data_IF_942321617660
#
_entry.id   IF_942321617660
#
_cell.length_a   1.000
_cell.length_b   1.000
_cell.length_c   1.000
_cell.angle_alpha   90.00
_cell.angle_beta   90.00
_cell.angle_gamma   90.00
#
_symmetry.space_group_name_H-M   'P 1'
#
loop_
_entity.id
_entity.type
_entity.pdbx_description
1 polymer ?
#
# COMPACT_ATOMS: atom_id res chain seq x y z
N UNK A 1 -2.47 -27.84 -37.05
CA UNK A 1 -1.97 -26.83 -36.24
C UNK A 1 -1.36 -25.46 -36.86
N UNK A 2 -2.43 -24.06 -36.86
CA UNK A 2 -1.88 -22.96 -37.33
C UNK A 2 -1.30 -22.63 -36.35
N UNK A 3 0.13 -22.15 -36.64
CA UNK A 3 1.06 -20.69 -35.70
C UNK A 3 -0.03 -19.60 -36.28
N UNK A 4 -0.79 -19.31 -34.90
CA UNK A 4 -1.15 -17.52 -35.01
C UNK A 4 -0.47 -16.49 -34.45
N UNK A 5 0.73 -16.22 -35.86
CA UNK A 5 1.77 -14.77 -35.62
C UNK A 5 0.94 -14.18 -35.04
N UNK A 6 0.60 -13.81 -33.75
CA UNK A 6 0.59 -12.48 -33.07
C UNK A 6 1.60 -11.51 -33.39
N UNK A 7 0.93 -10.57 -33.89
CA UNK A 7 2.03 -9.41 -34.09
C UNK A 7 2.19 -8.45 -33.11
N UNK A 8 2.92 -8.72 -32.25
CA UNK A 8 3.39 -8.37 -30.61
C UNK A 8 3.95 -6.76 -30.08
N UNK A 9 4.23 -6.05 -31.54
CA UNK A 9 4.04 -4.35 -31.60
C UNK A 9 3.40 -3.32 -32.76
N UNK A 10 2.62 -2.22 -31.91
CA UNK A 10 2.22 -1.47 -32.76
C UNK A 10 3.35 0.09 -32.39
N UNK A 11 3.71 0.38 -33.87
CA UNK A 11 4.64 1.38 -33.45
C UNK A 11 3.41 2.77 -34.45
N UNK A 12 3.38 3.84 -33.93
CA UNK A 12 2.01 4.39 -34.52
C UNK A 12 3.44 6.15 -35.02
N UNK A 13 3.51 6.71 -36.32
CA UNK A 13 4.01 7.82 -36.65
C UNK A 13 3.45 8.81 -36.34
N UNK A 14 4.20 10.26 -37.05
CA UNK A 14 4.06 11.34 -36.12
C UNK A 14 2.99 12.00 -37.58
N UNK A 15 1.78 12.89 -36.98
CA UNK A 15 1.04 13.59 -37.97
C UNK A 15 0.28 15.04 -37.20
N UNK A 16 0.10 16.10 -37.92
CA UNK A 16 -0.07 17.27 -37.09
C UNK A 16 -2.02 17.44 -37.23
N UNK A 17 -2.88 18.03 -35.76
CA UNK A 17 -4.01 17.99 -36.21
C UNK A 17 -4.33 19.57 -35.57
N UNK A 18 -5.44 20.70 -36.20
CA UNK A 18 -6.02 21.47 -36.01
C UNK A 18 -7.18 21.42 -35.74
N UNK A 19 -8.10 21.94 -35.16
CA UNK A 19 -9.50 22.50 -35.27
C UNK A 19 -10.57 21.41 -35.44
N UNK A 20 -10.44 20.53 -34.47
CA UNK A 20 -11.29 19.05 -34.40
C UNK A 20 -12.40 19.28 -32.75
N UNK A 21 -13.38 18.83 -32.82
CA UNK A 21 -13.99 18.39 -31.92
C UNK A 21 -13.88 16.99 -31.53
N UNK A 22 -13.10 16.86 -29.94
CA UNK A 22 -13.16 15.56 -29.97
C UNK A 22 -12.51 14.56 -30.44
N UNK A 23 -11.00 14.17 -29.71
CA UNK A 23 -9.95 12.61 -30.41
C UNK A 23 -9.95 12.01 -29.35
N UNK A 24 -10.08 10.60 -29.44
CA UNK A 24 -8.67 9.50 -28.89
C UNK A 24 -8.22 9.41 -30.36
N UNK A 25 -6.84 9.51 -30.36
CA UNK A 25 -6.31 9.23 -31.61
C UNK A 25 -6.13 7.63 -31.84
N UNK A 26 -5.66 6.69 -30.28
CA UNK A 26 -6.02 5.65 -30.54
C UNK A 26 -5.94 4.87 -29.30
N UNK A 27 -6.99 3.79 -28.84
CA UNK A 27 -7.46 2.87 -28.26
C UNK A 27 -6.81 1.82 -28.06
N UNK A 28 -5.76 1.20 -27.77
CA UNK A 28 -4.60 -0.03 -28.20
C UNK A 28 -5.40 -1.44 -26.51
N UNK A 29 -5.64 -2.36 -26.66
CA UNK A 29 -5.97 -3.31 -25.74
C UNK A 29 -5.16 -4.85 -26.46
N UNK A 30 -4.87 -5.39 -25.16
CA UNK A 30 -4.70 -6.82 -25.55
C UNK A 30 -3.03 -6.96 -26.34
N UNK A 31 -2.36 -6.55 -26.15
CA UNK A 31 -0.82 -6.49 -26.81
C UNK A 31 0.19 -5.96 -25.57
N UNK A 32 1.44 -6.83 -26.35
CA UNK A 32 2.62 -6.74 -25.37
C UNK A 32 3.35 -5.80 -25.21
N UNK A 33 3.28 -4.97 -26.44
CA UNK A 33 4.08 -3.33 -26.42
C UNK A 33 3.92 -2.55 -27.44
N UNK A 34 3.27 -1.34 -27.25
CA UNK A 34 2.62 -0.34 -27.87
C UNK A 34 3.70 1.19 -27.78
N UNK A 35 3.72 1.87 -28.64
CA UNK A 35 4.49 3.23 -28.51
C UNK A 35 4.00 3.99 -29.48
N UNK A 36 3.95 5.47 -29.13
CA UNK A 36 3.02 6.55 -29.88
C UNK A 36 4.00 7.48 -29.95
N UNK A 37 4.24 8.14 -31.76
CA UNK A 37 5.04 9.29 -31.02
C UNK A 37 3.87 10.40 -32.01
N UNK A 38 3.93 11.44 -31.77
CA UNK A 38 2.83 12.56 -31.64
C UNK A 38 3.80 14.19 -31.80
N UNK A 39 3.33 14.92 -33.16
CA UNK A 39 4.25 16.06 -33.42
C UNK A 39 3.48 17.41 -33.06
N UNK A 40 1.80 17.51 -33.16
CA UNK A 40 1.90 18.62 -33.04
C UNK A 40 0.55 18.91 -33.15
N UNK A 41 -0.69 19.53 -32.03
CA UNK A 41 -2.03 19.87 -31.61
C UNK A 41 -2.11 21.20 -31.64
N UNK A 42 -3.58 21.69 -32.45
CA UNK A 42 -3.67 22.82 -32.05
C UNK A 42 -5.36 23.22 -31.92
N UNK A 43 -6.15 23.92 -31.15
CA UNK A 43 -7.38 24.26 -31.35
C UNK A 43 -8.38 22.95 -31.44
N UNK A 44 -8.34 21.91 -30.20
CA UNK A 44 -8.98 21.36 -29.78
C UNK A 44 -9.70 20.86 -28.64
N UNK A 45 -11.14 20.99 -28.71
CA UNK A 45 -11.98 21.26 -27.78
C UNK A 45 -11.67 20.25 -26.21
N UNK A 46 -11.64 18.57 -27.16
CA UNK A 46 -11.15 17.66 -26.33
C UNK A 46 -10.64 16.95 -26.60
N UNK A 47 -9.09 15.84 -26.11
CA UNK A 47 -8.15 15.59 -26.47
C UNK A 47 -7.84 13.99 -25.59
N UNK A 48 -7.41 13.16 -26.48
CA UNK A 48 -6.37 11.64 -25.67
C UNK A 48 -5.75 12.18 -26.58
N UNK A 49 -4.16 11.72 -26.29
CA UNK A 49 -3.14 11.47 -27.46
C UNK A 49 -3.01 9.99 -27.48
N UNK A 50 -3.15 9.39 -26.24
CA UNK A 50 -3.18 7.29 -26.73
C UNK A 50 -3.71 7.52 -25.30
N UNK A 51 -4.69 6.16 -25.70
CA UNK A 51 -5.09 5.26 -24.30
C UNK A 51 -5.06 3.84 -24.65
N UNK A 52 -4.55 3.22 -23.50
CA UNK A 52 -4.06 1.77 -23.41
C UNK A 52 -4.66 1.12 -22.16
N UNK A 53 -4.97 -0.10 -22.27
CA UNK A 53 -5.68 -1.53 -21.66
C UNK A 53 -5.20 -2.29 -21.46
N UNK A 54 -4.75 -3.16 -20.66
CA UNK A 54 -4.16 -4.38 -20.72
C UNK A 54 -3.02 -4.81 -21.30
N UNK A 55 -1.68 -4.14 -21.22
CA UNK A 55 -0.72 -4.65 -21.90
C UNK A 55 0.60 -4.67 -20.86
N UNK A 56 1.42 -5.37 -21.30
CA UNK A 56 2.85 -5.20 -20.48
C UNK A 56 3.71 -3.57 -20.79
N UNK A 57 3.64 -3.15 -21.57
CA UNK A 57 4.61 -1.82 -21.54
C UNK A 57 3.96 -0.93 -23.00
N UNK A 58 3.61 0.00 -22.33
CA UNK A 58 3.45 1.63 -22.87
C UNK A 58 4.22 2.57 -23.17
N UNK A 59 4.80 3.05 -24.55
CA UNK A 59 5.58 4.38 -24.61
C UNK A 59 4.70 5.82 -24.92
N UNK A 60 4.84 6.67 -24.75
CA UNK A 60 4.15 7.79 -25.60
C UNK A 60 5.08 8.92 -25.96
N UNK A 61 5.37 9.71 -26.92
CA UNK A 61 6.45 10.77 -27.01
C UNK A 61 4.93 11.45 -27.72
N UNK A 62 5.39 12.87 -27.07
CA UNK A 62 4.29 14.25 -27.29
C UNK A 62 4.89 15.36 -27.45
N UNK A 63 5.44 16.19 -28.69
CA UNK A 63 5.36 17.26 -28.36
C UNK A 63 4.69 18.25 -29.15
N UNK A 64 4.28 19.77 -28.84
CA UNK A 64 3.75 21.17 -29.10
C UNK A 64 2.00 21.22 -29.30
N UNK A 65 1.65 21.19 -28.11
CA UNK A 65 -0.07 20.98 -27.69
C UNK A 65 -0.12 22.51 -27.34
N UNK A 66 -1.23 23.33 -28.45
CA UNK A 66 -1.67 24.54 -27.54
C UNK A 66 -3.44 24.42 -27.93
N UNK A 67 -3.48 25.50 -27.44
CA UNK A 67 -5.35 25.89 -27.71
C UNK A 67 -6.07 24.96 -27.20
N UNK A 68 -5.93 23.80 -25.98
CA UNK A 68 -7.23 23.10 -25.70
C UNK A 68 -8.07 23.21 -25.02
N UNK A 69 -9.15 23.12 -25.01
CA UNK A 69 -10.40 23.03 -23.57
C UNK A 69 -9.92 21.91 -22.59
N UNK A 70 -9.51 21.10 -22.68
CA UNK A 70 -9.48 19.75 -22.16
C UNK A 70 -8.37 18.40 -22.82
N UNK A 71 -7.46 18.40 -22.21
CA UNK A 71 -6.36 17.74 -23.30
C UNK A 71 -5.39 16.39 -22.03
N UNK A 72 -5.86 15.43 -22.19
CA UNK A 72 -4.82 13.76 -21.72
C UNK A 72 -3.78 13.78 -22.58
N UNK A 73 -2.89 13.72 -22.33
CA UNK A 73 -1.40 13.33 -23.10
C UNK A 73 -1.78 11.82 -23.53
N UNK A 74 -1.44 11.29 -22.24
CA UNK A 74 -1.43 9.48 -21.94
C UNK A 74 -2.64 8.78 -20.49
N UNK A 75 -3.62 7.49 -21.46
CA UNK A 75 -4.19 7.33 -20.70
C UNK A 75 -4.20 6.07 -20.22
N UNK A 76 -3.12 5.23 -19.32
CA UNK A 76 -3.45 4.00 -19.15
C UNK A 76 -3.68 3.55 -18.27
N UNK A 77 -4.55 1.81 -18.27
CA UNK A 77 -4.93 0.88 -17.06
C UNK A 77 -4.63 -0.22 -17.48
N UNK A 78 -3.80 -0.99 -16.10
CA UNK A 78 -3.79 -2.36 -15.83
C UNK A 78 -2.38 -2.84 -16.55
N UNK A 79 -1.03 -2.05 -16.27
CA UNK A 79 0.50 -2.26 -16.94
C UNK A 79 1.17 -2.61 -16.18
N UNK A 80 2.25 -3.05 -16.79
CA UNK A 80 3.70 -3.72 -16.12
C UNK A 80 4.57 -2.00 -16.16
N UNK A 81 4.70 -1.72 -17.45
CA UNK A 81 5.05 -0.48 -17.33
C UNK A 81 4.68 0.54 -18.06
N UNK A 82 4.85 1.85 -17.75
CA UNK A 82 4.42 2.94 -18.80
C UNK A 82 5.47 4.41 -18.69
N UNK A 83 5.49 5.09 -19.40
CA UNK A 83 6.68 5.60 -19.70
C UNK A 83 6.21 6.92 -20.65
N UNK A 84 6.22 8.52 -20.51
CA UNK A 84 5.54 9.21 -21.10
C UNK A 84 6.23 10.32 -21.45
N UNK A 85 7.09 10.91 -22.83
CA UNK A 85 7.66 12.29 -22.15
C UNK A 85 6.62 13.40 -23.25
N UNK A 86 6.65 14.21 -22.47
CA UNK A 86 5.67 15.35 -23.02
C UNK A 86 6.71 16.94 -23.24
N UNK A 87 6.62 17.61 -24.08
CA UNK A 87 7.11 18.34 -24.38
C UNK A 87 6.46 19.79 -25.29
N UNK A 88 6.48 21.22 -24.75
CA UNK A 88 6.38 22.08 -25.11
C UNK A 88 4.38 22.36 -24.97
N UNK A 89 3.81 22.55 -24.11
CA UNK A 89 2.44 22.72 -23.71
C UNK A 89 2.20 24.00 -23.73
N UNK A 90 0.99 24.54 -24.78
CA UNK A 90 0.47 26.15 -24.38
C UNK A 90 -0.80 26.36 -24.56
N UNK A 91 -1.25 27.29 -23.69
CA UNK A 91 -2.57 27.61 -23.19
C UNK A 91 -3.90 26.78 -23.85
N UNK A 92 -3.51 25.78 -22.74
CA UNK A 92 -4.59 24.50 -22.53
C UNK A 92 -5.91 24.98 -21.34
N UNK A 93 -6.49 24.97 -21.20
CA UNK A 93 -7.55 25.32 -19.89
C UNK A 93 -7.56 24.41 -18.93
N UNK A 94 -7.56 22.83 -19.16
CA UNK A 94 -7.15 21.56 -18.19
C UNK A 94 -6.06 20.79 -19.21
N UNK A 95 -5.18 20.04 -18.61
CA UNK A 95 -4.30 19.59 -18.91
C UNK A 95 -4.07 18.05 -17.97
N UNK A 96 -4.37 17.22 -18.28
CA UNK A 96 -3.31 15.95 -17.46
C UNK A 96 -2.35 15.47 -18.42
N UNK A 97 -0.70 15.37 -18.28
CA UNK A 97 -0.03 14.76 -18.64
C UNK A 97 -0.24 13.25 -19.17
N UNK A 98 0.32 12.88 -17.61
CA UNK A 98 -0.20 11.37 -17.75
C UNK A 98 -1.16 10.77 -17.02
N UNK A 99 -1.78 9.89 -17.34
CA UNK A 99 -2.99 9.26 -16.58
C UNK A 99 -2.75 7.93 -15.93
N UNK A 100 -2.85 7.14 -15.29
CA UNK A 100 -2.25 5.72 -15.13
C UNK A 100 -2.91 5.06 -13.95
N UNK A 101 -3.49 3.93 -13.96
CA UNK A 101 -3.84 3.05 -12.62
C UNK A 101 -3.38 2.05 -13.10
N UNK A 102 -3.27 1.07 -11.69
CA UNK A 102 -2.79 -0.04 -11.39
C UNK A 102 -1.42 -0.57 -12.56
N UNK A 103 -0.62 -0.22 -12.16
CA UNK A 103 0.50 -0.43 -12.69
C UNK A 103 1.93 -0.61 -11.75
N UNK A 104 2.90 -1.78 -12.42
CA UNK A 104 4.53 -1.56 -11.14
C UNK A 104 4.92 -0.63 -11.44
N UNK A 105 5.75 0.28 -12.82
CA UNK A 105 6.20 1.05 -13.07
C UNK A 105 5.59 2.08 -13.72
N UNK A 106 5.44 3.68 -13.14
CA UNK A 106 5.73 4.32 -14.07
C UNK A 106 6.48 5.38 -13.98
N UNK A 107 6.69 5.90 -14.87
CA UNK A 107 7.77 7.37 -15.43
C UNK A 107 7.33 8.21 -16.38
N UNK A 108 7.58 9.41 -15.95
CA UNK A 108 6.84 10.84 -16.95
C UNK A 108 8.08 11.75 -16.60
N UNK A 109 8.33 12.14 -17.77
CA UNK A 109 8.83 13.61 -18.00
C UNK A 109 8.59 14.35 -19.36
N UNK A 110 8.32 15.68 -18.34
CA UNK A 110 7.25 16.88 -19.26
C UNK A 110 8.33 17.89 -18.66
N UNK A 111 8.58 18.89 -19.95
CA UNK A 111 9.38 19.92 -20.24
C UNK A 111 8.43 20.73 -21.05
N UNK A 112 8.62 22.23 -20.01
CA UNK A 112 7.72 23.38 -20.95
C UNK A 112 6.81 23.49 -20.89
N UNK A 113 6.06 23.66 -20.35
CA UNK A 113 4.51 23.72 -20.16
C UNK A 113 4.33 25.28 -19.57
N UNK A 114 3.72 26.37 -20.58
CA UNK A 114 2.86 27.50 -20.35
C UNK A 114 1.39 27.57 -20.50
N UNK A 115 0.56 28.70 -19.77
CA UNK A 115 -0.44 29.90 -19.98
C UNK A 115 -1.78 28.41 -19.79
N UNK A 116 -1.42 27.31 -19.18
CA UNK A 116 -2.88 26.45 -19.00
C UNK A 116 -3.56 27.49 -17.40
N UNK A 117 -4.85 26.79 -17.29
CA UNK A 117 -5.59 27.07 -16.16
C UNK A 117 -5.60 26.46 -14.99
N UNK A 118 -5.69 24.58 -15.44
CA UNK A 118 -4.84 23.62 -14.21
C UNK A 118 -4.41 22.58 -15.00
N UNK A 119 -3.34 22.21 -14.25
CA UNK A 119 -2.73 21.41 -15.25
C UNK A 119 -2.00 20.26 -13.90
N UNK A 120 -2.25 19.26 -14.28
CA UNK A 120 -1.89 17.80 -13.77
C UNK A 120 -0.45 17.02 -14.71
N UNK A 121 0.61 17.02 -14.04
CA UNK A 121 1.34 16.50 -14.82
C UNK A 121 1.74 15.16 -14.56
N UNK A 122 1.31 14.20 -13.67
CA UNK A 122 0.77 12.99 -13.37
C UNK A 122 0.10 12.91 -12.23
N UNK A 123 -0.83 11.72 -12.91
CA UNK A 123 -2.13 11.31 -12.20
C UNK A 123 -2.00 10.02 -12.13
N UNK A 124 -1.84 9.51 -10.84
CA UNK A 124 -2.10 8.33 -10.67
C UNK A 124 -2.30 7.36 -9.57
N UNK A 125 -3.14 6.06 -9.55
CA UNK A 125 -3.62 5.21 -8.63
C UNK A 125 -3.12 3.42 -8.43
N UNK A 126 -2.90 3.59 -7.72
CA UNK A 126 -2.75 1.76 -7.22
C UNK A 126 -0.90 1.62 -7.96
N UNK A 127 0.24 2.31 -7.19
CA UNK A 127 1.17 1.78 -8.39
C UNK A 127 2.12 1.15 -7.31
N UNK A 128 3.29 0.58 -7.87
CA UNK A 128 4.60 0.24 -6.45
C UNK A 128 5.46 1.15 -7.20
N UNK A 129 5.93 1.79 -8.13
CA UNK A 129 6.81 2.34 -8.40
C UNK A 129 6.90 3.32 -9.27
N UNK A 130 6.88 5.21 -8.88
CA UNK A 130 6.51 6.39 -9.61
C UNK A 130 7.87 7.56 -9.73
N UNK A 131 7.60 7.65 -10.84
CA UNK A 131 9.20 8.77 -10.70
C UNK A 131 8.20 9.67 -12.33
N UNK A 132 8.90 10.97 -11.59
CA UNK A 132 8.34 12.03 -12.39
C UNK A 132 9.33 13.50 -11.90
N UNK A 133 9.71 13.98 -13.68
CA UNK A 133 10.59 15.07 -13.82
C UNK A 133 10.11 15.80 -14.36
N UNK A 134 9.43 17.31 -13.74
CA UNK A 134 8.54 18.36 -14.10
C UNK A 134 9.98 19.55 -14.15
N UNK A 135 10.11 20.11 -15.35
CA UNK A 135 11.23 21.21 -15.70
C UNK A 135 10.17 22.29 -16.71
N UNK A 136 10.56 23.64 -16.11
CA UNK A 136 10.23 24.98 -17.21
C UNK A 136 8.61 25.15 -17.15
N UNK A 137 7.83 25.28 -15.85
CA UNK A 137 6.60 25.75 -16.34
C UNK A 137 6.19 27.12 -15.61
N UNK A 138 5.18 27.63 -16.72
CA UNK A 138 5.21 29.11 -16.53
C UNK A 138 4.06 29.48 -16.60
N UNK A 139 3.17 30.75 -16.23
CA UNK A 139 1.87 31.46 -16.23
C UNK A 139 0.96 30.52 -16.10
N UNK A 140 0.80 29.44 -14.99
CA UNK A 140 -0.17 28.39 -15.13
C UNK A 140 -1.00 28.77 -13.74
N UNK A 141 -2.10 28.81 -13.56
CA UNK A 141 -2.82 29.66 -12.37
C UNK A 141 -3.10 28.44 -11.04
N UNK A 142 -3.24 27.23 -11.45
CA UNK A 142 -3.01 25.76 -10.46
C UNK A 142 -2.34 24.63 -11.54
N UNK A 143 -1.01 24.52 -10.63
CA UNK A 143 -0.40 23.16 -11.05
C UNK A 143 -0.46 22.47 -10.13
N UNK A 144 -0.53 20.87 -10.32
CA UNK A 144 -0.04 19.42 -9.40
C UNK A 144 0.55 19.15 -10.47
N UNK A 145 1.95 18.85 -9.47
CA UNK A 145 3.09 18.02 -10.50
C UNK A 145 2.47 16.70 -10.36
N UNK A 146 2.46 16.14 -9.87
CA UNK A 146 1.78 14.83 -8.97
C UNK A 146 0.55 13.99 -8.04
N UNK A 147 -0.34 14.10 -8.59
CA UNK A 147 -1.51 13.50 -7.78
C UNK A 147 -1.38 11.90 -8.02
N UNK A 148 -1.52 11.47 -6.41
CA UNK A 148 -1.48 9.78 -6.37
C UNK A 148 -2.34 9.38 -5.47
N UNK A 149 -2.86 8.05 -5.46
CA UNK A 149 -3.22 7.93 -4.42
C UNK A 149 -2.90 5.71 -4.18
N UNK A 150 -2.43 4.97 -3.23
CA UNK A 150 -1.97 4.24 -2.87
C UNK A 150 -0.70 3.66 -3.17
N UNK A 151 0.80 4.33 -3.00
CA UNK A 151 1.75 3.58 -3.41
C UNK A 151 2.73 3.22 -2.88
N UNK A 152 3.74 2.33 -3.23
CA UNK A 152 4.62 2.21 -2.30
C UNK A 152 6.51 3.34 -2.26
N UNK A 153 6.75 3.27 -3.53
CA UNK A 153 7.83 4.22 -4.07
C UNK A 153 7.16 5.38 -4.95
N UNK A 154 7.94 6.35 -4.26
CA UNK A 154 7.64 7.79 -5.47
C UNK A 154 9.07 8.46 -4.96
N UNK A 155 9.11 9.50 -6.46
CA UNK A 155 10.29 10.24 -6.69
C UNK A 155 9.59 11.16 -7.50
N UNK A 156 10.23 12.81 -7.24
CA UNK A 156 9.72 13.22 -7.91
C UNK A 156 10.60 14.75 -7.96
N UNK A 157 11.25 15.37 -9.24
CA UNK A 157 11.72 16.22 -9.00
C UNK A 157 11.73 17.62 -9.85
N UNK A 158 11.37 18.86 -9.40
CA UNK A 158 10.76 19.91 -9.75
C UNK A 158 11.59 20.90 -10.10
N UNK A 159 11.71 21.13 -11.35
CA UNK A 159 13.50 22.46 -11.65
C UNK A 159 12.45 23.64 -12.21
N UNK A 160 12.77 24.79 -11.85
CA UNK A 160 12.48 26.05 -12.81
C UNK A 160 11.07 26.27 -13.18
N UNK A 161 10.22 26.72 -11.99
CA UNK A 161 9.13 26.91 -12.26
C UNK A 161 8.71 28.19 -12.28
N UNK A 162 7.74 29.78 -12.67
CA UNK A 162 7.64 30.93 -12.64
C UNK A 162 6.36 31.54 -12.52
N UNK A 163 5.53 31.95 -11.77
CA UNK A 163 4.09 33.02 -12.64
C UNK A 163 2.85 31.92 -12.05
N UNK A 164 2.93 30.83 -11.04
CA UNK A 164 1.75 30.37 -11.06
C UNK A 164 1.16 30.94 -9.92
N UNK A 165 -0.38 31.03 -8.90
CA UNK A 165 -0.84 31.46 -8.52
C UNK A 165 -1.19 30.50 -7.36
N UNK A 166 -0.81 29.41 -7.69
CA UNK A 166 -1.13 27.73 -6.66
C UNK A 166 -0.09 26.98 -7.68
N UNK A 167 0.54 26.08 -6.76
CA UNK A 167 1.31 25.15 -7.13
C UNK A 167 1.53 23.86 -5.99
N UNK A 168 1.19 22.93 -6.13
CA UNK A 168 1.13 21.65 -5.33
C UNK A 168 1.77 20.80 -5.86
N UNK A 169 3.53 20.62 -5.35
CA UNK A 169 4.87 19.84 -5.90
C UNK A 169 4.53 18.51 -6.19
N UNK A 170 3.54 17.68 -5.19
CA UNK A 170 3.29 16.48 -4.98
C UNK A 170 2.00 16.40 -3.90
N UNK A 171 0.63 15.70 -3.97
CA UNK A 171 -0.24 15.27 -3.33
C UNK A 171 -0.45 13.64 -3.72
N UNK A 172 -0.70 13.43 -2.57
CA UNK A 172 -1.11 11.90 -2.75
C UNK A 172 -1.76 11.34 -1.21
N UNK A 173 -2.17 10.15 -1.27
CA UNK A 173 -3.11 9.65 -0.07
C UNK A 173 -2.03 8.27 -0.11
N UNK A 174 -1.93 7.61 0.91
CA UNK A 174 -1.19 6.27 1.39
C UNK A 174 -0.06 5.50 0.75
N UNK A 175 1.49 6.63 1.14
CA UNK A 175 2.39 5.77 0.69
C UNK A 175 3.44 5.11 1.84
N UNK A 176 4.79 4.34 1.16
CA UNK A 176 5.17 4.30 2.32
C UNK A 176 6.86 5.17 2.26
N UNK A 177 7.13 5.58 1.03
CA UNK A 177 8.46 5.73 0.76
C UNK A 177 8.36 6.79 -0.27
N UNK A 178 8.75 8.01 0.24
CA UNK A 178 8.94 9.57 -1.14
C UNK A 178 10.29 10.30 -0.70
N UNK A 179 10.52 10.50 -2.04
CA UNK A 179 11.71 11.32 -2.01
C UNK A 179 11.15 13.16 -2.77
N UNK A 180 11.29 14.13 -2.63
CA UNK A 180 11.10 15.28 -3.54
C UNK A 180 12.49 15.93 -3.25
N UNK A 181 12.91 16.50 -4.52
CA UNK A 181 13.92 17.50 -4.54
C UNK A 181 13.16 18.90 -5.02
N UNK A 182 13.84 20.02 -4.74
CA UNK A 182 13.34 20.88 -5.69
C UNK A 182 14.81 22.00 -5.74
N UNK A 183 14.98 22.68 -7.23
CA UNK A 183 16.08 23.04 -7.30
C UNK A 183 15.30 24.60 -7.73
N UNK A 184 15.60 25.80 -7.58
CA UNK A 184 14.78 26.73 -7.99
C UNK A 184 13.35 27.80 -8.50
N UNK A 185 12.76 28.69 -7.55
CA UNK A 185 11.56 29.31 -7.53
C UNK A 185 11.39 30.55 -7.18
N UNK A 186 10.56 31.05 -7.95
CA UNK A 186 10.42 33.10 -7.37
C UNK A 186 8.65 33.24 -7.37
N UNK A 187 8.24 32.40 -6.63
CA UNK A 187 7.02 32.71 -5.87
C UNK A 187 6.75 32.52 -4.48
N UNK A 188 5.38 32.74 -4.18
CA UNK A 188 4.71 31.87 -2.70
C UNK A 188 4.62 30.61 -2.95
N UNK A 189 4.97 29.46 -2.10
CA UNK A 189 4.72 27.98 -2.47
C UNK A 189 3.73 27.68 -1.10
N UNK A 190 2.62 27.40 -0.88
CA UNK A 190 1.43 27.18 -0.01
C UNK A 190 1.43 26.02 0.98
N UNK A 191 2.36 25.46 1.67
CA UNK A 191 1.96 24.62 2.80
C UNK A 191 1.51 23.00 2.55
N UNK A 192 1.13 22.68 1.29
CA UNK A 192 0.49 21.49 0.84
C UNK A 192 1.73 20.44 1.70
N UNK A 193 2.49 20.06 1.27
CA UNK A 193 3.92 19.19 1.32
C UNK A 193 4.20 19.18 2.81
N UNK A 194 4.46 19.96 3.38
CA UNK A 194 4.59 20.09 4.83
C UNK A 194 2.99 19.42 5.91
N UNK A 195 1.88 20.38 4.84
CA UNK A 195 0.79 19.76 5.84
C UNK A 195 0.37 18.36 5.27
N UNK A 196 0.44 17.65 4.52
CA UNK A 196 0.47 16.05 3.52
C UNK A 196 1.50 15.23 4.74
N UNK A 197 2.38 15.77 5.17
CA UNK A 197 3.59 15.09 5.79
C UNK A 197 3.32 14.98 7.09
N UNK A 198 2.83 16.28 7.74
CA UNK A 198 2.29 16.60 8.88
C UNK A 198 0.75 15.33 9.52
N UNK A 199 -0.18 15.70 7.85
CA UNK A 199 -1.17 14.89 8.07
C UNK A 199 -0.83 13.05 8.30
N UNK A 200 0.13 12.90 7.05
CA UNK A 200 0.45 11.33 7.04
C UNK A 200 1.25 10.97 8.69
N UNK A 201 2.14 11.71 8.83
CA UNK A 201 2.62 11.72 10.14
C UNK A 201 1.69 11.57 11.23
N UNK A 202 0.82 12.28 11.11
CA UNK A 202 -0.54 12.41 12.78
C UNK A 202 -1.41 10.87 11.98
N UNK A 203 -1.53 10.50 10.78
CA UNK A 203 -2.60 9.41 10.82
C UNK A 203 -1.54 7.95 11.18
N UNK A 204 -0.12 7.67 10.90
CA UNK A 204 0.58 6.68 11.03
C UNK A 204 0.73 6.71 12.76
N UNK A 205 0.68 7.95 13.31
CA UNK A 205 0.77 8.02 14.69
C UNK A 205 -0.40 7.67 15.62
N UNK A 206 -1.42 7.87 14.57
CA UNK A 206 -2.83 6.92 14.90
C UNK A 206 -2.82 6.08 15.33
N UNK A 207 -2.53 5.82 13.53
CA UNK A 207 -2.48 3.58 13.47
C UNK A 207 -1.58 3.00 14.86
N UNK A 208 -0.16 4.00 14.91
CA UNK A 208 0.79 2.99 16.24
C UNK A 208 0.01 3.14 17.50
N UNK A 209 -0.81 4.00 17.55
CA UNK A 209 -1.28 3.87 19.13
C UNK A 209 -2.36 3.22 19.35
N UNK A 210 -3.25 2.89 18.29
CA UNK A 210 -4.30 2.24 18.21
C UNK A 210 -3.83 0.72 18.31
N UNK A 211 -2.89 0.16 17.77
CA UNK A 211 -2.41 -0.83 17.77
C UNK A 211 -1.56 -1.29 18.93
N UNK A 212 -1.12 -0.54 19.23
CA UNK A 212 -0.68 -0.40 20.81
C UNK A 212 -1.71 -0.92 22.02
N UNK A 213 -2.64 -0.06 21.96
CA UNK A 213 -3.36 -0.26 22.88
C UNK A 213 -4.28 -1.66 22.72
N UNK A 214 -4.56 -1.97 21.75
CA UNK A 214 -5.57 -2.82 21.23
C UNK A 214 -4.66 -4.11 21.84
N UNK A 215 -3.42 -4.46 21.97
CA UNK A 215 -2.55 -5.10 21.83
C UNK A 215 -2.84 -5.19 23.83
N UNK A 216 -2.81 -4.21 24.53
CA UNK A 216 -2.95 -4.34 25.78
C UNK A 216 -3.86 -5.40 26.28
N UNK A 217 -5.15 -5.31 25.45
CA UNK A 217 -6.43 -6.03 25.55
C UNK A 217 -6.39 -7.62 25.02
N UNK A 218 -4.92 -7.96 24.02
CA UNK A 218 -4.64 -9.14 22.90
C UNK A 218 -5.39 -8.55 21.90
N UNK A 219 -5.58 -7.95 21.35
CA UNK A 219 -5.73 -8.12 19.78
C UNK A 219 -5.14 -7.22 19.30
N UNK A 220 -4.95 -7.97 17.93
CA UNK A 220 -3.95 -7.55 16.96
C UNK A 220 -4.51 -7.67 15.96
N UNK A 221 -4.64 -6.16 15.05
CA UNK A 221 -5.50 -5.76 14.71
C UNK A 221 -4.91 -5.96 13.01
N UNK A 222 -5.54 -6.17 12.11
CA UNK A 222 -4.94 -6.22 10.52
C UNK A 222 -5.08 -4.67 10.11
N UNK A 223 -4.32 -4.79 9.07
CA UNK A 223 -4.69 -3.54 8.47
C UNK A 223 -5.96 -2.58 7.94
N UNK A 224 -6.56 -3.52 6.94
CA UNK A 224 -8.35 -3.20 6.79
C UNK A 224 -8.80 -3.31 8.00
N UNK A 225 -9.19 -4.01 9.25
CA UNK A 225 -9.23 -3.15 10.39
C UNK A 225 -8.77 -1.81 10.79
N UNK A 226 -7.46 -1.64 11.14
CA UNK A 226 -7.41 -0.55 11.26
C UNK A 226 -7.83 1.03 10.67
N UNK A 227 -7.65 0.42 9.60
CA UNK A 227 -8.28 1.52 8.31
C UNK A 227 -9.18 1.97 8.47
N UNK A 228 -10.51 1.01 8.71
CA UNK A 228 -11.97 1.11 9.49
C UNK A 228 -12.17 1.42 10.28
N UNK A 229 -11.85 1.00 11.30
CA UNK A 229 -11.47 1.70 12.85
C UNK A 229 -11.08 3.65 12.91
N UNK A 230 -10.12 3.93 11.96
CA UNK A 230 -9.46 5.03 12.21
C UNK A 230 -10.19 5.99 11.67
N UNK A 231 -11.22 5.29 10.04
CA UNK A 231 -12.31 6.14 9.16
C UNK A 231 -13.55 6.61 9.80
N UNK A 232 -14.03 5.44 10.49
CA UNK A 232 -15.44 5.88 11.24
C UNK A 232 -15.58 6.91 12.80
N UNK A 233 -13.95 7.03 13.27
CA UNK A 233 -14.12 7.67 14.51
C UNK A 233 -13.31 8.85 14.23
N UNK A 234 -14.02 10.31 14.76
CA UNK A 234 -13.55 11.52 14.83
C UNK A 234 -12.28 11.28 16.05
N UNK A 235 -11.07 11.10 15.69
CA UNK A 235 -9.97 11.06 16.52
C UNK A 235 -9.86 12.29 17.75
N UNK A 236 -10.72 12.59 18.77
CA UNK A 236 -9.49 12.96 20.06
C UNK A 236 -9.79 12.06 20.95
N UNK A 237 -10.30 10.74 21.35
CA UNK A 237 -10.26 9.58 22.35
C UNK A 237 -9.13 8.48 22.22
N UNK A 238 -8.35 8.49 22.81
CA UNK A 238 -7.37 7.77 22.91
C UNK A 238 -7.30 6.07 23.27
N UNK A 239 -8.33 5.78 23.35
CA UNK A 239 -9.41 4.39 23.80
C UNK A 239 -9.73 3.45 22.90
N UNK A 240 -9.28 2.20 23.14
CA UNK A 240 -9.46 0.81 22.04
C UNK A 240 -10.98 0.67 22.45
N UNK A 241 -11.66 0.40 21.68
CA UNK A 241 -13.21 0.27 21.81
C UNK A 241 -13.23 -1.02 21.41
N UNK A 242 -12.97 -2.27 22.55
CA UNK A 242 -13.23 -3.79 22.32
C UNK A 242 -14.81 -4.22 21.57
N UNK A 243 -15.70 -3.03 21.76
CA UNK A 243 -17.04 -3.58 21.26
C UNK A 243 -17.21 -3.06 19.89
N UNK A 244 -16.36 -1.99 19.57
CA UNK A 244 -16.73 -1.47 18.19
C UNK A 244 -16.12 -2.61 16.82
N UNK A 245 -14.83 -3.22 17.69
CA UNK A 245 -14.38 -4.38 17.13
C UNK A 245 -14.73 -5.88 17.24
N UNK A 246 -15.27 -6.04 17.85
CA UNK A 246 -16.26 -7.18 17.98
C UNK A 246 -16.80 -7.24 16.80
N UNK A 247 -17.83 -6.09 17.26
CA UNK A 247 -18.90 -5.97 15.79
C UNK A 247 -18.46 -5.98 14.49
N UNK A 248 -17.59 -5.31 14.46
CA UNK A 248 -16.72 -5.29 13.07
C UNK A 248 -16.75 -6.73 12.26
N UNK A 249 -15.90 -7.28 13.18
CA UNK A 249 -15.52 -9.01 12.98
C UNK A 249 -16.61 -9.87 12.93
N UNK A 250 -17.40 -9.53 13.74
CA UNK A 250 -18.66 -10.53 13.92
C UNK A 250 -19.04 -10.48 12.11
N UNK A 251 -19.33 -9.43 11.76
CA UNK A 251 -20.01 -8.76 10.51
C UNK A 251 -19.27 -9.39 9.55
N UNK A 252 -17.86 -9.63 9.48
CA UNK A 252 -16.80 -9.69 9.08
C UNK A 252 -16.46 -11.09 8.91
N UNK A 253 -17.02 -12.06 9.55
CA UNK A 253 -15.90 -13.11 10.06
C UNK A 253 -15.75 -14.23 8.83
N UNK A 254 -16.82 -14.67 7.63
CA UNK A 254 -16.86 -15.43 6.69
C UNK A 254 -15.62 -14.61 5.59
N UNK A 255 -15.41 -13.36 5.42
CA UNK A 255 -14.63 -12.89 4.97
C UNK A 255 -13.22 -13.19 5.10
N UNK A 256 -12.95 -12.43 6.04
CA UNK A 256 -11.72 -13.06 7.23
C UNK A 256 -11.22 -14.66 6.68
N UNK A 257 -12.37 -15.99 7.24
CA UNK A 257 -12.04 -16.86 7.09
C UNK A 257 -11.65 -16.84 5.43
N UNK A 258 -12.69 -16.86 4.63
CA UNK A 258 -12.51 -16.68 3.42
C UNK A 258 -10.70 -16.57 2.74
N UNK A 259 -10.21 -15.21 3.41
CA UNK A 259 -9.05 -14.90 3.18
C UNK A 259 -7.81 -15.61 3.99
N UNK A 260 -7.95 -16.00 5.01
CA UNK A 260 -6.74 -16.90 5.95
C UNK A 260 -6.83 -18.40 5.23
N UNK A 261 -8.15 -19.03 4.81
CA UNK A 261 -7.90 -19.95 4.05
C UNK A 261 -7.55 -20.53 2.55
N UNK A 262 -7.64 -19.67 2.29
CA UNK A 262 -7.30 -18.75 0.47
C UNK A 262 -6.10 -18.63 0.33
N UNK A 263 -5.10 -18.20 1.73
CA UNK A 263 -4.08 -17.83 1.62
C UNK A 263 -2.95 -18.91 1.42
N UNK A 264 -1.48 -18.65 -0.01
CA UNK A 264 -0.49 -19.47 0.96
C UNK A 264 0.22 -19.99 1.50
N UNK A 265 -0.28 -19.16 2.97
CA UNK A 265 0.36 -19.26 4.04
C UNK A 265 -0.60 -20.29 5.21
N UNK A 266 -1.68 -20.71 4.73
CA UNK A 266 -2.01 -21.69 5.78
C UNK A 266 -2.74 -22.69 4.68
N UNK A 267 -1.78 -23.36 3.77
CA UNK A 267 -2.68 -24.10 2.87
C UNK A 267 -2.63 -25.57 3.36
N UNK A 268 -1.63 -25.95 4.37
CA UNK A 268 -1.68 -26.72 5.09
C UNK A 268 -2.47 -27.11 6.28
N UNK A 269 -3.38 -26.30 6.98
CA UNK A 269 -4.18 -25.97 7.96
C UNK A 269 -5.68 -25.11 7.50
N UNK A 270 -5.67 -25.15 6.06
CA UNK A 270 -7.20 -24.95 5.75
C UNK A 270 -8.27 -26.28 6.35
N UNK A 271 -8.37 -27.22 6.51
CA UNK A 271 -8.93 -28.21 6.70
C UNK A 271 -9.23 -27.59 8.56
N UNK A 272 -8.06 -27.97 9.26
CA UNK A 272 -8.30 -27.06 10.80
C UNK A 272 -8.89 -26.02 11.39
N UNK A 273 -9.04 -25.13 10.01
CA UNK A 273 -9.26 -23.90 10.52
C UNK A 273 -11.03 -24.23 10.18
N UNK A 274 -11.04 -24.74 8.78
CA UNK A 274 -12.88 -24.53 8.83
C UNK A 274 -13.21 -25.42 10.03
N UNK A 275 -13.15 -26.35 10.63
CA UNK A 275 -13.73 -27.35 11.58
C UNK A 275 -13.45 -26.31 12.62
N UNK A 276 -12.36 -25.50 13.29
CA UNK A 276 -12.87 -24.40 13.94
C UNK A 276 -14.10 -23.52 13.66
N UNK A 277 -14.47 -22.99 12.79
CA UNK A 277 -15.18 -22.32 12.27
C UNK A 277 -16.69 -22.98 13.09
N UNK A 278 -16.99 -24.43 12.26
CA UNK A 278 -17.55 -25.28 12.72
C UNK A 278 -18.33 -25.31 14.30
N UNK A 279 -16.74 -25.29 15.12
CA UNK A 279 -17.27 -25.38 16.20
C UNK A 279 -17.39 -24.34 16.96
N UNK A 280 -16.79 -23.16 16.49
CA UNK A 280 -17.54 -21.52 17.09
C UNK A 280 -19.18 -21.55 16.94
N UNK A 281 -19.44 -21.91 15.03
CA UNK A 281 -20.89 -21.84 15.31
C UNK A 281 -21.73 -22.60 16.15
N UNK A 282 -21.32 -23.65 16.81
CA UNK A 282 -21.96 -24.18 17.69
C UNK A 282 -21.51 -24.09 18.92
N UNK A 283 -21.11 -22.97 19.46
CA UNK A 283 -20.46 -22.41 20.54
C UNK A 283 -19.85 -23.28 21.50
N UNK A 284 -19.19 -23.79 20.89
CA UNK A 284 -17.92 -24.94 21.92
C UNK A 284 -16.34 -24.09 20.93
N UNK A 285 -16.91 -23.07 22.27
CA UNK A 285 -15.06 -21.96 21.58
C UNK A 285 -13.99 -22.65 22.54
N UNK A 286 -13.40 -23.58 23.07
CA UNK A 286 -12.53 -24.36 23.22
C UNK A 286 -12.22 -25.20 22.61
N UNK A 287 -13.27 -25.83 21.79
CA UNK A 287 -13.07 -26.67 20.74
C UNK A 287 -12.54 -26.09 19.26
N UNK A 288 -13.12 -24.46 19.39
CA UNK A 288 -12.74 -23.92 18.28
C UNK A 288 -11.40 -22.97 18.60
N UNK A 289 -11.04 -22.84 19.54
CA UNK A 289 -9.91 -21.68 19.67
C UNK A 289 -8.45 -23.33 19.57
N UNK A 290 -8.72 -24.49 19.86
CA UNK A 290 -7.21 -25.35 20.08
C UNK A 290 -6.81 -25.41 18.71
N UNK A 291 -7.58 -25.14 17.63
CA UNK A 291 -6.89 -25.60 15.99
C UNK A 291 -5.95 -24.88 15.72
N UNK A 292 -6.65 -23.55 15.67
CA UNK A 292 -5.37 -21.97 15.70
C UNK A 292 -4.40 -22.17 15.88
N UNK A 293 -4.32 -22.43 17.35
CA UNK A 293 -2.44 -22.60 17.99
C UNK A 293 -1.82 -23.29 17.13
N UNK A 294 -2.05 -24.24 16.54
CA UNK A 294 -1.06 -25.22 15.87
C UNK A 294 -1.41 -24.32 14.29
N UNK A 295 -2.28 -23.77 13.64
CA UNK A 295 -1.92 -22.75 12.66
C UNK A 295 -1.07 -21.71 12.54
N UNK A 296 -1.41 -20.78 14.13
CA UNK A 296 -0.43 -19.60 14.58
C UNK A 296 0.89 -19.82 14.36
N UNK A 297 1.19 -21.50 15.02
CA UNK A 297 2.53 -21.99 15.21
C UNK A 297 3.10 -21.88 14.18
N UNK A 298 2.79 -22.40 13.46
CA UNK A 298 3.66 -23.17 11.81
C UNK A 298 4.05 -21.88 11.23
N UNK A 299 2.36 -20.58 11.15
CA UNK A 299 3.27 -19.32 10.74
C UNK A 299 3.84 -19.08 10.68
N UNK A 300 4.52 -18.33 12.09
CA UNK A 300 5.60 -18.21 13.03
C UNK A 300 6.67 -19.04 12.97
N UNK A 301 6.38 -20.33 12.72
CA UNK A 301 7.72 -21.20 12.52
C UNK A 301 8.41 -21.43 11.15
N UNK A 302 7.39 -21.32 9.57
CA UNK A 302 7.76 -20.79 8.39
C UNK A 302 8.44 -19.98 8.31
N UNK A 303 7.60 -18.66 8.51
CA UNK A 303 7.84 -17.53 8.43
C UNK A 303 9.80 -16.95 9.20
N UNK A 304 10.00 -17.93 10.49
CA UNK A 304 11.77 -17.65 10.97
C UNK A 304 12.64 -18.40 9.95
N UNK A 305 12.15 -19.12 9.24
CA UNK A 305 12.61 -20.36 8.21
C UNK A 305 12.85 -19.53 7.17
N UNK A 306 12.32 -18.43 6.50
CA UNK A 306 12.27 -17.26 5.31
C UNK A 306 11.64 -17.99 4.41
N UNK A 307 10.51 -18.61 4.51
CA UNK A 307 9.65 -19.63 3.56
C UNK A 307 8.29 -19.10 3.27
N UNK A 308 7.90 -18.36 4.02
CA UNK A 308 6.55 -17.58 3.60
C UNK A 308 7.07 -16.23 3.44
N UNK A 309 8.39 -15.54 2.95
CA UNK A 309 8.89 -14.07 2.73
C UNK A 309 8.99 -14.55 1.03
N UNK A 310 8.80 -13.40 0.16
CA UNK A 310 9.01 -13.89 -1.15
C UNK A 310 10.55 -14.11 -0.95
N UNK A 311 11.18 -15.40 -2.08
CA UNK A 311 12.49 -15.49 -2.51
C UNK A 311 13.34 -14.55 -3.02
N UNK A 312 12.32 -14.04 -4.16
CA UNK A 312 12.97 -12.97 -4.77
C UNK A 312 13.32 -11.13 -3.97
N UNK A 313 12.08 -10.82 -2.88
CA UNK A 313 12.43 -9.91 -2.13
C UNK A 313 13.72 -9.69 -0.90
N UNK A 314 13.93 -11.37 -0.11
CA UNK A 314 14.55 -11.30 0.79
C UNK A 314 15.65 -12.62 0.52
N UNK A 315 16.73 -12.36 0.47
CA UNK A 315 17.83 -13.52 0.21
C UNK A 315 18.66 -14.27 1.82
N UNK A 316 18.63 -15.33 1.93
CA UNK A 316 19.41 -16.05 2.97
C UNK A 316 18.26 -15.35 4.62
N UNK A 317 17.35 -15.81 4.58
CA UNK A 317 16.48 -15.70 5.50
C UNK A 317 16.28 -16.58 6.13
N UNK A 318 16.80 -16.79 7.71
CA UNK A 318 16.83 -17.72 8.15
C UNK A 318 17.26 -17.47 10.16
N UNK A 319 16.62 -17.64 10.92
CA UNK A 319 16.83 -17.22 12.57
C UNK A 319 17.10 -18.61 13.17
N UNK A 320 18.17 -19.18 13.27
CA UNK A 320 18.62 -20.44 13.97
C UNK A 320 18.10 -19.99 15.64
N UNK A 321 17.25 -20.87 16.04
CA UNK A 321 16.68 -21.01 17.62
C UNK A 321 16.17 -20.06 17.69
N UNK A 322 15.07 -19.74 16.91
CA UNK A 322 14.27 -18.75 16.93
C UNK A 322 13.42 -18.36 18.12
N UNK A 323 12.87 -19.33 18.69
CA UNK A 323 12.08 -20.22 19.54
C UNK A 323 12.78 -19.68 21.12
N UNK A 324 13.92 -19.86 21.05
CA UNK A 324 15.34 -19.80 22.38
C UNK A 324 15.27 -18.13 22.64
N UNK A 325 15.90 -17.59 21.15
CA UNK A 325 15.93 -16.50 21.18
C UNK A 325 14.70 -15.02 21.88
N UNK A 326 13.29 -16.10 21.84
CA UNK A 326 12.27 -15.12 22.50
C UNK A 326 12.45 -15.30 24.37
N UNK A 327 12.93 -15.61 24.53
CA UNK A 327 12.60 -16.09 26.00
C UNK A 327 13.00 -14.70 27.32
N UNK A 328 13.23 -13.89 26.31
CA UNK A 328 14.00 -13.14 27.26
C UNK A 328 13.78 -11.59 26.71
N UNK A 329 12.66 -11.45 25.50
CA UNK A 329 12.90 -10.12 24.80
C UNK A 329 11.05 -9.77 24.59
N UNK A 330 10.88 -8.76 25.61
CA UNK A 330 9.66 -8.42 25.31
C UNK A 330 10.03 -6.82 24.69
N UNK A 331 9.21 -6.63 23.64
CA UNK A 331 9.26 -5.53 22.74
C UNK A 331 8.42 -4.59 23.07
N UNK A 332 8.16 -4.46 24.72
CA UNK A 332 7.44 -3.67 25.37
C UNK A 332 7.85 -2.44 25.54
N UNK A 333 9.03 -2.08 25.43
CA UNK A 333 10.39 -0.85 25.38
C UNK A 333 10.79 0.04 24.39
N UNK A 334 9.39 -0.30 22.87
CA UNK A 334 9.63 0.51 22.18
C UNK A 334 9.26 2.08 22.54
N UNK A 335 10.12 2.80 23.05
CA UNK A 335 10.26 4.54 22.90
C UNK A 335 10.13 4.81 21.82
N UNK A 336 8.69 4.94 21.42
CA UNK A 336 8.15 5.81 20.78
C UNK A 336 9.30 6.46 19.55
N UNK A 337 8.74 5.68 18.18
CA UNK A 337 8.41 6.87 17.10
C UNK A 337 9.88 7.02 16.02
N UNK A 338 11.19 7.06 16.70
CA UNK A 338 12.02 6.95 15.96
C UNK A 338 12.96 6.00 14.86
N UNK A 339 12.77 4.83 15.44
CA UNK A 339 13.20 3.22 15.30
C UNK A 339 12.67 2.87 13.93
N UNK A 340 10.98 2.50 14.00
CA UNK A 340 10.28 1.71 13.25
C UNK A 340 9.41 2.79 12.23
N UNK A 341 11.08 3.25 11.06
CA UNK A 341 10.51 3.96 9.76
C UNK A 341 9.60 2.94 8.99
N UNK A 342 9.21 1.87 9.30
CA UNK A 342 8.14 0.92 8.18
C UNK A 342 6.85 0.41 8.87
N UNK A 343 5.67 0.89 9.01
CA UNK A 343 4.42 0.16 9.50
C UNK A 343 4.83 -1.23 9.25
N UNK A 344 5.11 -1.77 8.55
CA UNK A 344 5.24 -3.50 8.08
C UNK A 344 5.58 -4.12 9.40
N UNK A 345 7.38 -3.61 9.88
CA UNK A 345 8.28 -3.59 10.51
C UNK A 345 7.63 -3.84 12.28
N UNK A 346 6.34 -3.13 12.63
CA UNK A 346 5.31 -2.80 13.33
C UNK A 346 4.28 -3.79 13.74
N UNK A 347 3.75 -4.06 12.36
CA UNK A 347 3.08 -5.20 12.50
C UNK A 347 3.59 -6.45 12.59
N UNK A 348 5.08 -6.75 12.18
CA UNK A 348 5.72 -8.29 12.40
C UNK A 348 5.51 -7.86 13.66
N UNK A 349 6.17 -6.83 14.27
CA UNK A 349 6.89 -7.04 15.64
C UNK A 349 5.67 -7.29 16.40
N UNK A 350 4.26 -6.79 16.44
CA UNK A 350 3.08 -6.86 17.01
C UNK A 350 2.44 -8.30 16.66
N UNK A 351 3.13 -9.05 15.72
CA UNK A 351 2.26 -10.40 15.41
C UNK A 351 3.68 -11.31 16.44
N UNK A 352 4.89 -11.02 16.56
CA UNK A 352 6.11 -11.54 17.62
C UNK A 352 5.91 -11.47 18.90
N UNK A 353 5.18 -10.62 19.60
CA UNK A 353 4.89 -10.22 20.72
C UNK A 353 3.48 -11.09 21.21
N UNK A 354 2.30 -11.42 20.01
CA UNK A 354 1.43 -11.57 19.98
C UNK A 354 1.53 -13.69 20.43
N UNK A 355 2.96 -14.07 20.02
CA UNK A 355 3.75 -15.43 20.09
C UNK A 355 4.23 -15.22 21.37
N UNK A 356 5.45 -14.42 21.71
CA UNK A 356 5.43 -14.33 23.08
C UNK A 356 4.69 -14.47 23.85
N UNK A 357 3.46 -14.08 23.78
CA UNK A 357 2.68 -13.81 25.19
C UNK A 357 1.97 -14.89 24.91
N UNK A 358 1.04 -15.89 23.73
CA UNK A 358 0.69 -16.72 24.27
C UNK A 358 1.11 -18.09 24.08
N UNK A 359 2.50 -17.55 23.99
CA UNK A 359 3.17 -19.03 24.35
C UNK A 359 4.60 -18.87 25.76
N UNK A 360 4.12 -18.32 26.28
CA UNK A 360 5.03 -17.36 27.37
C UNK A 360 4.67 -18.81 28.58
N UNK A 361 5.62 -19.00 29.47
CA UNK A 361 5.74 -20.21 30.38
C UNK A 361 4.96 -19.46 31.93
N UNK A 362 5.14 -18.32 31.77
CA UNK A 362 4.38 -17.70 33.08
C UNK A 362 3.91 -16.38 33.06
N UNK A 363 2.43 -16.52 32.25
CA UNK A 363 1.68 -15.40 32.26
C UNK A 363 1.50 -15.05 33.06
N UNK A 364 2.02 -13.39 33.21
CA UNK A 364 1.78 -12.38 34.36
C UNK A 364 -0.26 -12.28 34.34
N UNK A 365 -0.86 -12.78 33.89
CA UNK A 365 -2.52 -12.57 33.92
C UNK A 365 -2.43 -14.21 33.61
N UNK A 366 -3.79 -14.26 33.99
CA UNK A 366 -4.10 -15.98 34.15
C UNK A 366 -5.73 -15.69 33.40
N UNK A 367 -5.96 -14.67 33.24
CA UNK A 367 -7.63 -14.12 32.31
C UNK A 367 -6.97 -14.27 31.05
N UNK A 368 -6.03 -14.08 30.60
CA UNK A 368 -5.41 -13.51 28.97
C UNK A 368 -5.12 -15.32 28.28
N UNK A 369 -5.42 -15.29 27.49
CA UNK A 369 -5.41 -16.64 26.29
C UNK A 369 -3.44 -16.83 26.63
N UNK A 370 -3.24 -17.97 26.85
CA UNK A 370 -2.11 -18.73 26.58
C UNK A 370 -1.90 -20.23 26.52
N UNK A 371 -1.38 -20.79 25.27
CA UNK A 371 -1.21 -21.50 25.50
C UNK A 371 -1.15 -22.78 26.26
N UNK A 372 0.24 -22.27 26.98
CA UNK A 372 0.71 -23.07 27.98
C UNK A 372 -0.10 -23.59 28.73
N UNK A 373 -1.00 -22.51 29.15
CA UNK A 373 -1.64 -22.82 30.51
C UNK A 373 -3.22 -23.92 29.80
N UNK A 374 -3.99 -23.18 28.64
CA UNK A 374 -4.52 -23.90 27.94
C UNK A 374 -3.72 -25.21 28.14
N UNK A 375 -3.16 -25.80 27.36
CA UNK A 375 -2.74 -27.29 27.50
C UNK A 375 -2.33 -28.06 27.89
N UNK A 376 -1.80 -27.26 28.98
CA UNK A 376 -1.41 -27.90 30.69
C UNK A 376 -2.52 -27.61 32.10
N UNK A 377 -3.66 -27.62 31.85
CA UNK A 377 -5.19 -27.64 32.17
C UNK A 377 -4.87 -26.64 33.63
N UNK A 378 -3.97 -25.77 33.18
CA UNK A 378 -4.19 -24.01 34.73
C UNK A 378 -4.83 -23.32 34.37
N UNK A 379 -5.80 -23.28 32.97
CA UNK A 379 -6.44 -21.94 32.16
C UNK A 379 -7.80 -22.38 32.97
N UNK A 380 -8.49 -21.05 33.12
CA UNK A 380 -10.11 -21.21 33.25
C UNK A 380 -10.74 -21.15 32.34
N UNK A 381 -11.26 -22.84 31.78
CA UNK A 381 -11.79 -22.47 30.51
C UNK A 381 -13.43 -21.53 30.50
N UNK A 382 -13.79 -21.47 31.62
CA UNK A 382 -15.49 -20.61 31.69
C UNK A 382 -14.45 -19.06 31.12
N UNK A 383 -13.70 -18.76 31.01
CA UNK A 383 -13.43 -17.64 29.99
C UNK A 383 -12.91 -17.88 28.98
N UNK A 384 -12.38 -18.71 28.40
CA UNK A 384 -13.27 -19.07 26.55
C UNK A 384 -13.99 -19.04 26.04
N UNK A 385 -14.25 -17.73 25.29
CA UNK A 385 -15.74 -17.22 24.99
C UNK A 385 -15.61 -17.04 23.34
N UNK A 386 -16.69 -16.29 22.98
CA UNK A 386 -16.83 -15.69 21.67
C UNK A 386 -15.95 -15.37 21.29
N UNK A 387 -15.60 -13.92 22.17
CA UNK A 387 -14.76 -13.16 21.92
C UNK A 387 -13.12 -13.42 22.03
N UNK A 388 -12.92 -14.61 22.49
CA UNK A 388 -11.68 -15.43 22.46
C UNK A 388 -11.29 -16.08 21.19
N UNK A 389 -12.07 -15.95 20.65
CA UNK A 389 -12.05 -17.09 19.13
C UNK A 389 -11.77 -15.71 18.03
N UNK A 390 -12.64 -14.90 18.13
CA UNK A 390 -12.34 -13.91 17.28
C UNK A 390 -11.12 -12.95 17.69
N UNK A 391 -10.48 -12.98 18.55
CA UNK A 391 -9.29 -12.51 18.82
C UNK A 391 -8.24 -12.99 18.05
N UNK A 392 -8.48 -14.61 18.16
CA UNK A 392 -7.57 -15.89 17.44
C UNK A 392 -7.45 -15.51 15.99
N UNK A 393 -9.12 -15.10 15.48
CA UNK A 393 -8.94 -14.92 13.76
C UNK A 393 -8.67 -13.84 13.50
N UNK A 394 -8.68 -12.86 14.27
CA UNK A 394 -7.68 -11.67 13.48
C UNK A 394 -6.13 -12.07 13.70
N UNK A 395 -5.42 -12.21 14.67
CA UNK A 395 -4.22 -12.67 14.98
C UNK A 395 -4.37 -13.38 13.78
N UNK A 396 -4.47 -14.29 13.54
CA UNK A 396 -4.54 -15.31 12.36
C UNK A 396 -4.29 -14.33 10.59
N UNK A 397 -5.45 -13.73 10.90
CA UNK A 397 -5.38 -12.34 9.62
C UNK A 397 -4.27 -11.40 9.96
N UNK A 398 -4.01 -11.02 10.26
CA UNK A 398 -2.87 -10.30 10.87
C UNK A 398 -1.41 -11.37 10.34
N UNK A 399 -1.36 -12.57 11.12
CA UNK A 399 -0.20 -12.83 10.66
C UNK A 399 0.22 -12.98 9.03
N UNK A 400 -0.69 -12.83 8.26
CA UNK A 400 -0.42 -12.59 6.72
C UNK A 400 0.26 -11.49 6.70
N UNK A 401 0.61 -10.30 7.26
CA UNK A 401 1.78 -9.58 7.23
C UNK A 401 2.78 -9.93 7.13
N UNK A 402 3.27 -10.81 7.76
CA UNK A 402 4.65 -11.50 8.03
C UNK A 402 5.09 -12.02 6.47
N UNK A 403 4.70 -11.90 5.25
CA UNK A 403 5.07 -12.26 4.16
C UNK A 403 5.77 -10.84 3.56
N UNK A 404 5.82 -10.12 3.97
CA UNK A 404 6.34 -8.44 3.59
C UNK A 404 7.14 -8.18 4.75
N UNK A 405 7.20 -9.07 5.87
CA UNK A 405 8.18 -8.40 6.91
C UNK A 405 9.63 -9.64 6.90
N UNK A 406 10.61 -9.19 6.48
CA UNK A 406 11.96 -9.91 6.70
C UNK A 406 12.45 -10.55 7.77
N UNK A 407 11.81 -11.82 8.43
CA UNK A 407 12.42 -11.77 9.25
C UNK A 407 14.25 -11.89 9.81
N UNK A 408 15.05 -11.46 9.34
CA UNK A 408 16.60 -11.09 9.58
C UNK A 408 16.58 -9.82 9.66
N UNK A 409 15.47 -8.28 9.24
CA UNK A 409 15.32 -7.14 9.69
C UNK A 409 14.40 -7.22 11.27
N UNK A 410 13.56 -8.29 11.36
CA UNK A 410 13.05 -8.10 12.67
C UNK A 410 14.13 -8.63 14.05
N UNK A 411 14.82 -9.92 13.77
CA UNK A 411 15.65 -10.44 14.41
C UNK A 411 16.89 -9.29 15.24
N UNK A 412 16.68 -8.40 13.69
CA UNK A 412 17.99 -7.14 14.48
C UNK A 412 17.19 -6.88 16.17
N UNK A 413 15.95 -6.33 16.23
CA UNK A 413 15.05 -5.96 17.24
C UNK A 413 14.85 -6.84 18.68
N UNK A 414 15.07 -7.96 17.98
CA UNK A 414 15.36 -9.29 18.52
C UNK A 414 16.34 -9.37 19.76
N UNK A 415 17.40 -8.73 18.79
CA UNK A 415 19.10 -9.29 19.64
C UNK A 415 19.34 -7.84 20.29
N UNK A 416 18.41 -6.96 20.62
CA UNK A 416 18.73 -5.42 21.59
C UNK A 416 18.34 -5.80 22.91
N UNK A 417 18.85 -6.26 23.86
CA UNK A 417 19.30 -6.42 25.35
C UNK A 417 19.91 -7.93 25.91
N UNK A 418 21.19 -7.40 25.07
CA UNK A 418 22.06 -8.29 25.80
C UNK A 418 23.57 -7.52 26.35
N UNK A 419 23.00 -6.30 26.71
CA UNK A 419 24.18 -5.27 27.20
C UNK A 419 23.66 -4.84 29.20
#
# INVERSE_FOLDING_TARGET
MGKRYILNKSIFLPYNLSNSSGIVRKASQHMNTTSALMKQWSGVQSAVGLASQHMNTTSALMKQWSGAQSAVGLASQHMNTTSALMKQWSGVQSAVGLASQHMNTTSALMKQWSGAQSAIGLASQHMNTTSALLKQWSGTQSVTGLASQHMNTTSALLKQWSGAQSAVGLASRHMENMRALQEQWNGSFKSILTDLDDKYEAYRNKQYKLILNAQECQWFLDEELVDHYLEIRDIDETDFDEVAVINYITNHLDEYIHEIVNSSCYETQKRIINQSVYAYKQDYYELAIFPLFGAFDNIISRWAQGILTSPYQFQNVYIPNFRGKLKHNIVKDLEVVEVIQSMNLLKGLTIINAYIDLFDNKPSNQTKINLNSILHGSYNYDELSQNSYLKMIVLLKSALALIDVSPSELNLYLSVKEQ
#
